data_IF_529132713039
#
_entry.id   IF_529132713039
#
_cell.length_a   1.000
_cell.length_b   1.000
_cell.length_c   1.000
_cell.angle_alpha   90.00
_cell.angle_beta   90.00
_cell.angle_gamma   90.00
#
_symmetry.space_group_name_H-M   'P 1'
#
loop_
_entity.id
_entity.type
_entity.pdbx_description
1 polymer ?
#
# COMPACT_ATOMS: atom_id res chain seq x y z
N UNK A 1 -70.92 -30.67 -31.71
CA UNK A 1 -70.35 -29.86 -30.71
C UNK A 1 -68.84 -30.27 -30.63
N UNK A 2 -68.10 -28.93 -31.21
CA UNK A 2 -66.50 -28.80 -31.14
C UNK A 2 -65.82 -26.97 -31.17
N UNK A 3 -66.75 -26.79 -30.05
CA UNK A 3 -66.45 -25.15 -29.35
C UNK A 3 -65.59 -25.25 -28.46
N UNK A 4 -64.62 -25.85 -27.91
CA UNK A 4 -64.07 -25.79 -26.73
C UNK A 4 -62.52 -25.34 -27.61
N UNK A 5 -62.12 -25.45 -28.56
CA UNK A 5 -60.18 -25.23 -29.15
C UNK A 5 -60.32 -23.86 -29.34
N UNK A 6 -60.88 -22.80 -29.30
CA UNK A 6 -60.42 -21.63 -29.51
C UNK A 6 -60.15 -20.47 -27.68
N UNK A 7 -61.27 -20.93 -27.15
CA UNK A 7 -61.17 -20.32 -25.75
C UNK A 7 -59.92 -20.97 -25.01
N UNK A 8 -59.48 -22.19 -25.01
CA UNK A 8 -58.30 -22.61 -24.58
C UNK A 8 -56.86 -21.88 -25.10
N UNK A 9 -56.61 -21.59 -26.60
CA UNK A 9 -55.96 -21.00 -26.53
C UNK A 9 -55.58 -18.92 -26.39
N UNK A 10 -56.66 -18.34 -26.24
CA UNK A 10 -56.85 -17.19 -25.43
C UNK A 10 -56.29 -16.93 -24.45
N UNK A 11 -56.52 -18.48 -23.33
CA UNK A 11 -56.10 -18.70 -22.34
C UNK A 11 -55.14 -18.43 -21.89
N UNK A 12 -54.13 -19.27 -22.79
CA UNK A 12 -52.53 -19.60 -22.52
C UNK A 12 -51.77 -18.55 -22.74
N UNK A 13 -52.55 -17.35 -23.70
CA UNK A 13 -51.60 -16.20 -23.89
C UNK A 13 -51.90 -15.18 -22.41
N UNK A 14 -52.90 -15.50 -22.09
CA UNK A 14 -53.71 -14.35 -21.27
C UNK A 14 -52.62 -14.82 -19.73
N UNK A 15 -52.07 -16.03 -19.50
CA UNK A 15 -51.43 -16.80 -18.26
C UNK A 15 -50.02 -16.07 -18.72
N UNK A 16 -49.23 -16.23 -20.29
CA UNK A 16 -48.12 -16.02 -20.50
C UNK A 16 -47.64 -14.65 -20.44
N UNK A 17 -48.44 -13.40 -20.58
CA UNK A 17 -48.97 -12.17 -20.57
C UNK A 17 -48.44 -11.69 -18.85
N UNK A 18 -49.25 -12.47 -17.76
CA UNK A 18 -49.46 -11.97 -16.80
C UNK A 18 -47.91 -12.47 -16.05
N UNK A 19 -47.55 -14.05 -16.32
CA UNK A 19 -46.63 -14.61 -15.43
C UNK A 19 -45.06 -13.84 -16.27
N UNK A 20 -44.88 -13.61 -17.59
CA UNK A 20 -44.01 -12.51 -17.96
C UNK A 20 -44.10 -10.87 -17.19
N UNK A 21 -44.88 -10.45 -16.98
CA UNK A 21 -45.27 -9.19 -16.31
C UNK A 21 -44.93 -9.48 -14.43
N UNK A 22 -45.23 -10.47 -14.18
CA UNK A 22 -44.71 -10.73 -12.92
C UNK A 22 -43.09 -10.62 -12.32
N UNK A 23 -42.95 -11.98 -13.49
CA UNK A 23 -41.47 -11.95 -13.88
C UNK A 23 -40.65 -10.83 -14.12
N UNK A 24 -40.95 -9.67 -15.06
CA UNK A 24 -40.25 -8.46 -14.77
C UNK A 24 -40.44 -7.49 -13.71
N UNK A 25 -41.57 -7.77 -12.99
CA UNK A 25 -41.74 -6.76 -12.08
C UNK A 25 -40.82 -7.45 -10.42
N UNK A 26 -40.72 -8.66 -10.43
CA UNK A 26 -39.69 -9.29 -9.77
C UNK A 26 -38.67 -8.87 -10.25
N UNK A 27 -37.62 -8.91 -11.57
CA UNK A 27 -36.27 -8.82 -11.70
C UNK A 27 -36.18 -7.37 -11.59
N UNK A 28 -36.92 -6.23 -11.76
CA UNK A 28 -36.85 -4.80 -11.47
C UNK A 28 -36.73 -4.80 -10.11
N UNK A 29 -37.85 -5.40 -8.82
CA UNK A 29 -37.61 -5.06 -7.51
C UNK A 29 -36.11 -5.23 -7.04
N UNK A 30 -35.62 -6.54 -7.64
CA UNK A 30 -34.38 -7.42 -7.43
C UNK A 30 -33.17 -6.40 -7.60
N UNK A 31 -33.24 -6.44 -9.25
CA UNK A 31 -32.23 -5.27 -9.85
C UNK A 31 -31.78 -4.49 -8.66
N UNK A 32 -32.98 -3.31 -8.17
CA UNK A 32 -33.06 -2.15 -7.52
C UNK A 32 -32.58 -2.64 -5.72
N UNK A 33 -32.97 -3.74 -5.42
CA UNK A 33 -32.44 -3.77 -4.40
C UNK A 33 -31.07 -4.16 -4.20
N UNK A 34 -30.53 -4.84 -4.85
CA UNK A 34 -29.39 -5.09 -5.03
C UNK A 34 -28.39 -4.20 -5.76
N UNK A 35 -28.77 -3.07 -6.57
CA UNK A 35 -27.69 -1.93 -6.67
C UNK A 35 -27.67 -1.26 -5.73
N UNK A 36 -29.35 -0.86 -4.82
CA UNK A 36 -28.72 -0.36 -3.46
C UNK A 36 -28.10 -0.93 -2.20
N UNK A 37 -27.81 -2.12 -2.40
CA UNK A 37 -26.82 -2.93 -1.56
C UNK A 37 -25.49 -2.87 -2.34
N UNK A 38 -25.01 -2.59 -3.59
CA UNK A 38 -23.84 -2.27 -3.76
C UNK A 38 -23.37 -0.68 -3.57
N UNK A 39 -24.03 0.04 -3.76
CA UNK A 39 -23.68 1.18 -3.87
C UNK A 39 -23.39 1.70 -2.14
N UNK A 40 -24.01 0.92 -1.00
CA UNK A 40 -24.22 1.30 0.37
C UNK A 40 -22.70 0.63 0.44
N UNK A 41 -22.68 -0.72 0.24
CA UNK A 41 -20.95 -0.85 0.04
C UNK A 41 -20.12 -0.26 -0.43
N UNK A 42 -19.83 0.22 -1.91
CA UNK A 42 -19.10 1.14 -2.37
C UNK A 42 -18.50 2.21 -1.38
N UNK A 43 -19.93 2.79 -0.83
CA UNK A 43 -19.93 3.83 -0.18
C UNK A 43 -18.77 3.97 1.27
N UNK A 44 -19.36 2.93 1.74
CA UNK A 44 -18.55 2.33 3.05
C UNK A 44 -17.06 2.54 2.84
N UNK A 45 -16.67 1.13 1.58
CA UNK A 45 -15.26 0.96 1.05
C UNK A 45 -14.19 2.47 1.05
N UNK A 46 -15.32 3.44 0.57
CA UNK A 46 -14.53 4.17 -0.53
C UNK A 46 -14.32 5.39 1.19
N UNK A 47 -15.17 5.38 2.35
CA UNK A 47 -14.89 6.23 3.49
C UNK A 47 -13.93 5.05 4.46
N UNK A 48 -13.80 4.09 4.30
CA UNK A 48 -12.45 3.54 4.74
C UNK A 48 -11.08 3.88 4.04
N UNK A 49 -11.31 3.48 2.30
CA UNK A 49 -10.14 4.03 1.55
C UNK A 49 -9.88 5.25 2.44
N UNK A 50 -10.70 6.73 2.29
CA UNK A 50 -10.28 7.58 2.72
C UNK A 50 -9.84 8.20 4.15
N UNK A 51 -10.15 7.40 5.29
CA UNK A 51 -9.76 7.03 6.35
C UNK A 51 -7.88 6.52 6.80
N UNK A 52 -7.91 5.62 5.62
CA UNK A 52 -6.40 4.68 5.55
C UNK A 52 -5.75 5.44 4.68
N UNK A 53 -6.07 5.73 3.96
CA UNK A 53 -5.07 6.24 2.54
C UNK A 53 -4.54 7.46 2.96
N UNK A 54 -4.96 8.63 4.42
CA UNK A 54 -4.46 9.95 4.69
C UNK A 54 -2.87 9.78 5.10
N UNK A 55 -2.06 10.78 4.83
CA UNK A 55 -0.80 10.77 4.97
C UNK A 55 -0.64 10.90 6.40
N UNK A 56 -1.28 11.11 7.22
CA UNK A 56 -0.82 11.57 8.91
C UNK A 56 -1.78 10.55 9.24
N UNK A 57 -1.47 9.62 10.80
CA UNK A 57 -2.00 8.53 11.22
C UNK A 57 -3.18 9.41 11.78
N UNK A 58 -4.68 8.66 11.66
CA UNK A 58 -5.72 9.16 12.29
C UNK A 58 -6.12 8.62 13.82
N UNK A 59 -6.56 9.71 14.33
CA UNK A 59 -7.38 8.45 15.74
C UNK A 59 -7.96 7.02 15.94
N UNK A 60 -8.76 7.28 14.74
CA UNK A 60 -9.56 5.85 13.59
C UNK A 60 -8.15 4.93 14.06
N UNK A 61 -7.66 4.82 13.58
CA UNK A 61 -6.43 3.78 13.88
C UNK A 61 -6.08 2.80 14.73
N UNK A 62 -5.87 1.65 14.56
CA UNK A 62 -5.37 0.57 15.51
C UNK A 62 -4.30 -0.06 14.99
N UNK A 63 -3.05 0.18 15.67
CA UNK A 63 -1.70 -0.38 15.63
C UNK A 63 -1.77 -1.51 15.92
N UNK A 64 -1.72 -2.65 15.09
CA UNK A 64 -1.33 -3.84 15.17
C UNK A 64 0.48 -4.29 15.34
N UNK A 65 0.44 -4.24 16.93
CA UNK A 65 1.57 -4.74 17.59
C UNK A 65 1.67 -6.07 17.45
N UNK A 66 2.90 -6.41 16.87
CA UNK A 66 3.34 -7.86 16.43
C UNK A 66 2.72 -8.73 16.08
N UNK A 67 2.12 -8.35 14.64
CA UNK A 67 1.22 -8.98 13.65
C UNK A 67 2.12 -10.29 12.82
N UNK A 68 1.46 -11.25 12.95
CA UNK A 68 2.02 -12.62 11.75
C UNK A 68 3.70 -12.76 11.23
N UNK A 69 3.30 -11.78 10.76
CA UNK A 69 4.76 -11.08 9.76
C UNK A 69 5.79 -10.61 10.82
N UNK A 70 5.37 -9.72 11.69
CA UNK A 70 6.97 -9.20 12.37
C UNK A 70 7.16 -9.97 13.38
N UNK A 71 6.47 -11.07 13.90
CA UNK A 71 7.02 -12.23 14.83
C UNK A 71 7.81 -13.27 14.22
N UNK A 72 7.57 -13.50 12.86
CA UNK A 72 8.55 -14.53 11.87
C UNK A 72 9.82 -13.32 11.27
N UNK A 73 9.57 -12.34 11.08
CA UNK A 73 10.91 -11.47 10.73
C UNK A 73 11.41 -10.86 11.85
N UNK A 74 11.19 -10.52 12.67
CA UNK A 74 11.51 -9.57 13.93
C UNK A 74 12.99 -10.36 14.58
N UNK A 75 12.80 -11.67 14.80
CA UNK A 75 14.49 -12.17 14.98
C UNK A 75 15.25 -12.07 14.34
N UNK A 76 15.11 -12.00 12.86
CA UNK A 76 16.08 -11.43 11.85
C UNK A 76 16.56 -10.43 11.82
N UNK A 77 15.94 -9.51 11.73
CA UNK A 77 16.17 -7.69 11.61
C UNK A 77 16.68 -7.13 12.48
N UNK A 78 16.03 -7.69 13.86
CA UNK A 78 16.12 -6.80 14.77
C UNK A 78 17.94 -7.11 15.08
N UNK A 79 18.54 -7.91 15.09
CA UNK A 79 19.94 -8.45 15.55
C UNK A 79 20.24 -7.36 14.30
N UNK A 80 20.06 -7.65 12.65
CA UNK A 80 20.84 -6.41 11.90
C UNK A 80 20.84 -5.16 12.58
N UNK A 81 19.38 -4.47 12.42
CA UNK A 81 19.21 -3.33 12.99
C UNK A 81 20.04 -2.39 14.32
N UNK A 82 20.79 -3.56 14.86
CA UNK A 82 21.89 -2.99 16.31
C UNK A 82 23.13 -3.23 15.65
N UNK A 83 23.59 -3.86 14.61
CA UNK A 83 24.62 -3.94 13.75
C UNK A 83 24.87 -2.65 12.88
N UNK A 84 23.94 -2.59 12.17
CA UNK A 84 23.15 -1.97 11.14
C UNK A 84 23.01 -0.52 11.11
N UNK A 85 23.03 0.43 10.06
CA UNK A 85 21.63 1.98 10.83
C UNK A 85 20.33 1.81 10.30
N UNK A 86 20.33 0.59 9.42
CA UNK A 86 19.15 0.23 9.29
C UNK A 86 17.76 0.30 10.16
N UNK A 87 16.76 1.21 9.90
CA UNK A 87 16.04 1.23 11.27
C UNK A 87 14.74 0.73 10.43
N UNK A 88 13.95 -0.13 10.11
CA UNK A 88 12.93 -0.91 9.44
C UNK A 88 11.81 -1.07 11.05
N UNK A 89 10.72 0.14 10.70
CA UNK A 89 9.86 -0.38 11.66
C UNK A 89 9.25 -1.72 11.33
N UNK A 90 9.36 -2.44 12.00
CA UNK A 90 8.38 -3.79 12.34
C UNK A 90 7.12 -3.51 12.71
N UNK A 91 6.65 -2.75 13.37
CA UNK A 91 5.32 -2.07 14.17
C UNK A 91 4.90 -1.45 13.69
N UNK A 92 4.35 -1.60 12.03
CA UNK A 92 3.76 -0.41 11.06
C UNK A 92 3.05 -0.84 10.51
N UNK A 93 1.90 -2.17 10.78
CA UNK A 93 0.60 -2.16 10.52
C UNK A 93 -0.13 -1.32 11.26
N UNK A 94 -1.51 -0.88 10.29
CA UNK A 94 -2.15 -0.19 10.83
C UNK A 94 -3.53 -0.48 10.21
N UNK A 95 -4.70 -0.72 10.92
CA UNK A 95 -6.20 -0.92 10.18
C UNK A 95 -6.94 0.73 10.66
N UNK A 96 -8.41 0.50 10.40
CA UNK A 96 -9.03 1.58 10.55
C UNK A 96 -10.19 0.49 11.27
N UNK A 97 -10.47 1.30 12.79
CA UNK A 97 -11.57 0.75 13.36
C UNK A 97 -12.94 1.14 12.82
N UNK A 98 -13.46 -0.09 12.02
CA UNK A 98 -15.02 0.68 11.82
C UNK A 98 -16.05 -0.47 12.06
N UNK A 99 -17.50 0.58 12.35
CA UNK A 99 -18.34 -0.93 12.77
C UNK A 99 -19.29 -1.47 12.00
N UNK A 100 -18.10 -2.09 10.57
CA UNK A 100 -18.35 -2.60 9.25
C UNK A 100 -17.76 -4.01 9.26
N UNK A 101 -18.60 -5.27 9.37
CA UNK A 101 -17.35 -6.53 9.86
C UNK A 101 -17.35 -6.87 8.59
N UNK A 102 -17.55 -6.18 7.25
CA UNK A 102 -17.68 -6.95 6.24
C UNK A 102 -16.00 -6.49 5.48
N UNK A 103 -15.58 -5.54 5.75
CA UNK A 103 -14.42 -4.74 4.75
C UNK A 103 -13.11 -4.75 5.94
N UNK A 104 -12.36 -5.30 6.33
CA UNK A 104 -11.08 -4.52 6.96
C UNK A 104 -10.22 -4.39 5.88
N UNK A 105 -9.71 -2.97 6.18
CA UNK A 105 -8.62 -2.38 5.30
C UNK A 105 -7.49 -2.10 6.24
N UNK A 106 -6.17 -2.62 5.66
CA UNK A 106 -5.00 -2.82 7.03
C UNK A 106 -3.95 -1.79 5.47
N UNK A 107 -3.01 -0.81 6.16
CA UNK A 107 -2.30 -0.39 5.39
C UNK A 107 -0.91 -0.40 6.11
N UNK A 108 0.39 -0.93 5.66
CA UNK A 108 1.39 -0.40 5.79
C UNK A 108 2.22 0.55 5.79
N UNK A 109 1.98 1.35 7.25
CA UNK A 109 3.00 2.70 7.19
C UNK A 109 4.73 2.85 6.93
N UNK A 110 5.29 2.86 5.85
CA UNK A 110 6.26 2.88 5.63
C UNK A 110 7.32 3.80 6.68
N UNK A 111 7.99 2.87 7.40
CA UNK A 111 9.20 3.37 8.02
C UNK A 111 10.06 4.29 7.26
N UNK A 112 10.35 4.71 6.01
CA UNK A 112 10.92 4.52 4.85
C UNK A 112 10.97 5.89 4.44
N UNK A 113 9.39 6.54 5.26
CA UNK A 113 8.98 7.91 4.76
C UNK A 113 9.88 9.10 5.21
N UNK A 114 11.25 10.09 4.55
CA UNK A 114 11.78 10.47 4.99
C UNK A 114 11.40 12.05 5.63
N UNK A 115 11.95 12.21 6.94
CA UNK A 115 11.67 12.97 7.82
C UNK A 115 11.62 14.38 7.49
N UNK A 116 13.37 14.15 7.17
CA UNK A 116 14.28 14.98 7.15
C UNK A 116 14.63 15.12 5.76
N UNK A 117 15.01 16.57 4.87
CA UNK A 117 15.75 16.08 3.42
C UNK A 117 16.85 15.28 3.26
N UNK A 118 18.00 15.74 4.78
CA UNK A 118 18.71 14.50 4.56
C UNK A 118 18.51 12.94 4.70
N UNK A 119 17.53 12.45 5.42
CA UNK A 119 17.08 11.36 5.59
C UNK A 119 16.88 10.63 3.62
N UNK A 120 16.46 11.66 2.89
CA UNK A 120 16.52 10.99 1.58
C UNK A 120 17.61 10.10 0.58
N UNK A 121 18.69 10.76 1.40
CA UNK A 121 20.38 10.43 1.35
C UNK A 121 20.50 9.67 2.33
N UNK A 122 20.60 9.73 3.17
CA UNK A 122 21.34 9.00 3.91
C UNK A 122 20.53 7.12 4.30
N UNK A 123 19.47 7.42 4.62
CA UNK A 123 18.41 6.38 4.94
C UNK A 123 18.60 4.95 3.71
N UNK A 124 18.37 5.51 2.24
CA UNK A 124 18.63 4.33 0.84
C UNK A 124 20.12 4.11 1.27
N UNK A 125 21.09 4.99 1.69
CA UNK A 125 22.69 4.98 1.30
C UNK A 125 22.45 3.65 2.43
N UNK A 126 22.02 3.57 3.59
CA UNK A 126 22.23 2.58 4.92
C UNK A 126 22.19 1.51 4.37
N UNK A 127 21.58 0.88 3.01
CA UNK A 127 21.13 -0.28 2.90
C UNK A 127 22.43 -1.14 1.81
N UNK A 128 22.98 0.05 1.33
CA UNK A 128 24.22 -0.40 0.14
C UNK A 128 25.04 -0.72 1.56
N UNK A 129 25.95 -1.59 1.05
CA UNK A 129 27.23 -2.51 1.33
C UNK A 129 28.78 -1.29 1.81
N UNK A 130 27.85 -0.73 0.48
CA UNK A 130 29.57 0.10 -0.03
C UNK A 130 29.00 1.51 1.57
N UNK A 131 28.16 1.59 1.94
CA UNK A 131 28.08 2.60 3.31
C UNK A 131 28.53 2.19 4.14
N UNK A 132 28.84 0.85 4.60
CA UNK A 132 29.42 0.13 5.60
C UNK A 132 31.19 -0.02 5.65
N UNK A 133 31.05 -0.44 3.84
CA UNK A 133 32.82 -0.77 3.80
C UNK A 133 33.16 0.91 3.62
N UNK A 134 32.53 2.21 3.62
CA UNK A 134 33.20 3.34 3.57
C UNK A 134 33.72 3.76 5.51
N UNK A 135 32.43 3.18 6.23
CA UNK A 135 32.86 3.34 7.26
C UNK A 135 34.01 2.36 8.06
N UNK A 136 34.41 1.36 7.63
CA UNK A 136 35.13 0.62 7.95
C UNK A 136 36.86 0.69 7.12
N UNK A 137 36.38 2.26 6.34
CA UNK A 137 37.86 2.98 6.02
C UNK A 137 38.87 2.18 5.24
N UNK A 138 37.59 1.46 4.37
CA UNK A 138 38.56 1.13 3.37
C UNK A 138 39.24 2.12 2.05
N UNK A 139 38.85 3.12 2.33
CA UNK A 139 39.55 4.38 1.28
C UNK A 139 41.20 4.04 1.21
N UNK A 140 41.42 4.15 2.57
CA UNK A 140 43.17 4.06 1.94
C UNK A 140 43.32 3.01 1.05
N UNK A 141 43.18 1.48 1.36
CA UNK A 141 43.26 0.79 0.79
C UNK A 141 42.83 1.00 -1.12
N UNK A 142 41.88 1.66 -1.15
CA UNK A 142 41.39 1.67 -2.72
C UNK A 142 42.42 2.89 -3.26
N UNK A 143 42.63 4.20 -2.00
CA UNK A 143 43.40 4.75 -2.66
C UNK A 143 45.07 4.68 -2.88
N UNK A 144 45.59 3.37 -2.53
CA UNK A 144 46.80 2.66 -2.57
C UNK A 144 46.58 1.68 -3.98
N UNK A 145 45.79 1.20 -3.96
CA UNK A 145 45.56 0.28 -5.45
C UNK A 145 45.36 1.12 -6.38
N UNK A 146 44.47 2.19 -6.34
CA UNK A 146 44.36 3.67 -7.37
C UNK A 146 45.65 4.38 -7.66
N UNK A 147 46.87 3.59 -7.22
CA UNK A 147 48.25 3.92 -7.90
C UNK A 147 48.48 3.50 -9.07
N UNK A 148 48.28 2.12 -9.21
CA UNK A 148 48.41 1.64 -10.34
C UNK A 148 47.55 2.15 -11.78
N UNK A 149 47.97 2.17 -12.99
CA UNK A 149 47.92 2.37 -13.84
C UNK A 149 46.20 2.00 -14.61
N UNK A 150 46.03 1.04 -14.40
CA UNK A 150 44.70 0.43 -14.66
C UNK A 150 43.80 0.44 -13.59
N UNK A 151 43.93 0.92 -12.16
CA UNK A 151 43.13 0.87 -11.20
C UNK A 151 42.40 2.48 -10.79
N UNK A 152 43.26 3.71 -11.91
CA UNK A 152 42.90 4.65 -10.92
C UNK A 152 41.44 5.25 -11.03
N UNK A 153 40.15 4.47 -11.62
CA UNK A 153 39.04 4.39 -11.70
C UNK A 153 38.46 3.93 -9.81
N UNK A 154 39.52 3.00 -9.35
CA UNK A 154 39.12 2.70 -7.82
C UNK A 154 39.56 3.73 -7.13
N UNK A 155 40.09 4.62 -7.35
CA UNK A 155 40.68 5.51 -6.35
C UNK A 155 39.40 6.13 -5.53
N UNK A 156 39.49 6.70 -4.10
CA UNK A 156 38.77 7.08 -3.34
C UNK A 156 37.23 7.97 -4.35
N UNK A 157 38.40 8.91 -4.55
CA UNK A 157 37.58 10.16 -4.85
C UNK A 157 36.23 9.74 -6.26
N UNK A 158 37.15 8.77 -6.98
CA UNK A 158 36.26 8.76 -8.75
C UNK A 158 35.32 7.35 -8.36
N UNK A 159 35.63 6.34 -7.32
CA UNK A 159 34.17 5.85 -7.34
C UNK A 159 33.60 5.32 -6.09
N UNK A 160 32.31 6.07 -6.36
CA UNK A 160 31.27 6.70 -5.41
C UNK A 160 30.36 5.94 -5.27
N UNK A 161 30.53 5.02 -4.30
CA UNK A 161 29.92 3.48 -4.30
C UNK A 161 28.47 3.88 -3.69
N UNK A 162 27.20 3.58 -4.22
CA UNK A 162 26.23 3.73 -3.34
C UNK A 162 25.73 5.41 -3.52
N UNK A 163 26.39 6.10 -4.35
CA UNK A 163 25.71 7.58 -4.09
C UNK A 163 24.21 7.41 -4.88
N UNK A 164 23.39 8.21 -3.61
CA UNK A 164 22.32 9.13 -4.08
C UNK A 164 22.20 10.34 -4.07
N UNK A 165 21.76 10.38 -5.37
CA UNK A 165 21.60 12.13 -6.02
C UNK A 165 20.18 12.47 -5.21
N UNK A 166 19.94 12.98 -4.36
CA UNK A 166 19.01 13.72 -3.87
C UNK A 166 18.34 14.84 -5.23
N UNK A 167 18.56 15.15 -6.02
CA UNK A 167 18.37 16.06 -7.05
C UNK A 167 17.46 14.98 -8.19
N UNK A 168 17.20 13.66 -7.74
CA UNK A 168 16.45 12.74 -8.49
C UNK A 168 14.77 12.60 -7.90
N UNK A 169 14.78 13.20 -6.59
CA UNK A 169 13.71 13.06 -6.26
C UNK A 169 12.96 13.95 -6.49
N UNK A 170 11.41 14.17 -6.86
CA UNK A 170 10.59 15.13 -7.66
C UNK A 170 10.50 16.51 -6.36
N UNK A 171 10.66 17.39 -6.62
CA UNK A 171 10.84 18.53 -5.65
C UNK A 171 9.22 18.88 -5.51
N UNK A 172 8.46 18.10 -5.83
CA UNK A 172 7.00 18.19 -5.50
C UNK A 172 6.62 17.16 -4.18
N UNK A 173 7.73 16.59 -3.39
CA UNK A 173 7.43 15.46 -2.39
C UNK A 173 7.50 16.35 -1.00
N UNK A 174 8.60 17.35 -1.72
CA UNK A 174 8.95 18.36 -0.40
C UNK A 174 7.84 18.95 0.57
N UNK A 175 7.44 18.55 1.64
CA UNK A 175 6.34 19.25 2.68
C UNK A 175 6.79 20.60 3.25
N UNK A 176 6.44 21.46 2.70
CA UNK A 176 6.25 23.24 3.14
C UNK A 176 5.78 23.63 4.27
N UNK A 177 4.76 22.58 4.78
CA UNK A 177 4.25 23.00 6.28
C UNK A 177 4.83 21.97 7.29
N UNK A 178 4.81 23.28 8.78
CA UNK A 178 5.29 22.05 10.48
C UNK A 178 4.44 20.86 10.20
N UNK A 179 2.67 20.93 9.79
CA UNK A 179 1.73 20.30 9.68
C UNK A 179 2.34 18.90 9.26
N UNK A 180 3.32 18.26 8.51
CA UNK A 180 3.58 17.33 7.83
C UNK A 180 5.07 17.07 8.54
N UNK A 181 5.79 17.71 9.40
CA UNK A 181 7.25 17.38 10.19
C UNK A 181 6.93 16.45 11.68
N UNK A 182 5.23 15.86 11.89
CA UNK A 182 5.17 15.11 12.77
C UNK A 182 5.14 13.67 12.56
#
# INVERSE_FOLDING_TARGET
MRQGSKQQRGQGFVELLILTSLLGLTLTFSVTQLNQALTEQHEQLDTLKASILQPVPQPTWQRHAKDPFTRQVAPIIQPLQRYTQLNVALDNLYSVAGDHPHYQLARLVDGWQAQRANDLISMPQSLTLSHYLEQLGIGPLLNFIGHLPMAKELAAGQLQFGKIAPDVTPFELRCWNDLCRQ
#
